data_IF_598272972010
#
_entry.id   IF_598272972010
#
_cell.length_a   1.000
_cell.length_b   1.000
_cell.length_c   1.000
_cell.angle_alpha   90.00
_cell.angle_beta   90.00
_cell.angle_gamma   90.00
#
_symmetry.space_group_name_H-M   'P 1'
#
loop_
_entity.id
_entity.type
_entity.pdbx_description
1 polymer ?
#
# COMPACT_ATOMS: atom_id res chain seq x y z
N UNK A 1 -6.54 11.10 1.00
CA UNK A 1 -5.68 10.07 1.50
C UNK A 1 -5.12 9.77 2.92
N UNK A 2 -4.87 10.54 3.96
CA UNK A 2 -4.39 10.40 5.29
C UNK A 2 -5.69 10.11 5.79
N UNK A 3 -6.91 10.71 5.60
CA UNK A 3 -8.47 9.96 6.11
C UNK A 3 -8.65 8.53 5.86
N UNK A 4 -8.09 8.06 4.35
CA UNK A 4 -8.42 6.80 4.25
C UNK A 4 -7.78 5.92 4.99
N UNK A 5 -5.73 6.21 5.23
CA UNK A 5 -5.30 5.31 5.81
C UNK A 5 -5.46 5.38 7.77
N UNK A 6 -5.97 6.43 8.05
CA UNK A 6 -6.71 6.37 9.68
C UNK A 6 -7.92 5.14 9.69
N UNK A 7 -8.24 4.87 8.59
CA UNK A 7 -9.62 4.09 8.80
C UNK A 7 -8.97 2.70 8.24
N UNK A 8 -8.17 2.65 7.96
CA UNK A 8 -7.79 1.00 7.00
C UNK A 8 -7.49 0.34 7.31
N UNK A 9 -7.95 -1.07 8.27
CA UNK A 9 -7.69 -2.38 8.72
C UNK A 9 -6.05 -2.67 8.09
N UNK A 10 -6.11 -2.65 6.97
CA UNK A 10 -4.60 -2.90 6.75
C UNK A 10 -3.27 -2.65 7.37
N UNK A 11 -3.38 -0.86 7.95
CA UNK A 11 -2.65 -0.49 8.72
C UNK A 11 -2.54 -0.72 10.26
N UNK A 12 -3.18 -1.88 10.12
CA UNK A 12 -2.96 -2.65 12.10
C UNK A 12 -1.56 -2.54 12.22
N UNK A 13 -1.71 -2.20 13.86
CA UNK A 13 -0.04 -2.12 14.86
C UNK A 13 0.57 -3.08 14.78
N UNK A 14 -0.53 -4.04 15.20
CA UNK A 14 0.06 -5.61 14.79
C UNK A 14 0.29 -6.05 13.82
N UNK A 15 -0.13 -5.39 12.62
CA UNK A 15 0.11 -5.73 11.23
C UNK A 15 1.64 -5.87 10.79
N UNK A 16 1.64 -6.33 9.40
CA UNK A 16 3.03 -6.65 8.76
C UNK A 16 3.20 -5.61 7.84
N UNK A 17 4.19 -4.81 7.37
CA UNK A 17 5.20 -4.21 6.76
C UNK A 17 5.98 -4.62 5.61
N UNK A 18 5.46 -4.97 4.43
CA UNK A 18 6.91 -5.16 3.72
C UNK A 18 7.12 -4.37 2.71
N UNK A 19 8.68 -4.06 2.44
CA UNK A 19 8.95 -2.82 1.91
C UNK A 19 10.14 -3.66 0.81
N UNK A 20 9.43 -3.39 -0.59
CA UNK A 20 10.69 -3.41 -1.61
C UNK A 20 11.12 -2.61 -2.68
N UNK A 21 12.16 -2.23 -3.01
CA UNK A 21 12.95 -1.33 -4.08
C UNK A 21 13.86 -2.14 -5.14
N UNK A 22 13.37 -1.08 -6.05
CA UNK A 22 14.36 -1.76 -7.66
C UNK A 22 14.67 -0.41 -8.09
N UNK A 23 15.69 -0.47 -9.27
CA UNK A 23 16.43 0.79 -9.48
C UNK A 23 15.27 2.33 -9.75
N UNK A 24 13.94 1.64 -10.52
CA UNK A 24 12.37 1.75 -10.59
C UNK A 24 11.66 2.11 -10.35
N UNK A 25 11.60 1.42 -9.15
CA UNK A 25 10.19 1.27 -8.54
C UNK A 25 10.25 0.77 -6.87
N UNK A 26 9.37 1.21 -6.18
CA UNK A 26 8.56 1.03 -4.76
C UNK A 26 7.58 0.22 -4.45
N UNK A 27 7.45 -0.67 -4.09
CA UNK A 27 6.36 -1.24 -3.45
C UNK A 27 6.44 -1.41 -1.85
N UNK A 28 5.66 -1.28 -1.39
CA UNK A 28 5.11 -0.80 0.27
C UNK A 28 3.96 -2.12 0.27
N UNK A 29 3.76 -2.98 0.85
CA UNK A 29 2.71 -3.73 1.45
C UNK A 29 2.36 -3.63 2.98
N UNK A 30 1.32 -3.11 2.92
CA UNK A 30 0.80 -3.40 4.40
C UNK A 30 -0.43 -4.49 4.96
N UNK A 31 -0.08 -5.47 5.71
CA UNK A 31 -1.28 -6.47 5.59
C UNK A 31 -1.53 -6.43 7.74
N UNK A 32 -3.09 -6.35 7.52
CA UNK A 32 -3.41 -6.75 9.21
C UNK A 32 -2.98 -8.06 9.93
N UNK A 33 -3.08 -8.17 10.93
CA UNK A 33 -2.48 -9.59 11.75
C UNK A 33 -3.23 -10.63 10.80
N UNK A 34 -4.19 -10.92 11.03
CA UNK A 34 -4.82 -12.04 10.01
C UNK A 34 -5.17 -11.88 8.58
N UNK A 35 -4.47 -11.24 8.09
CA UNK A 35 -4.06 -10.95 6.34
C UNK A 35 -5.00 -11.35 5.60
N UNK A 36 -6.38 -10.92 6.18
CA UNK A 36 -7.69 -10.57 5.67
C UNK A 36 -7.55 -8.63 4.57
N UNK A 37 -7.02 -7.94 5.32
CA UNK A 37 -6.63 -6.67 4.85
C UNK A 37 -5.20 -6.20 4.27
N UNK A 38 -5.15 -6.22 3.10
CA UNK A 38 -4.10 -6.21 2.49
C UNK A 38 -3.88 -4.90 1.39
N UNK A 39 -3.31 -3.62 2.04
CA UNK A 39 -3.12 -2.71 1.33
C UNK A 39 -1.59 -2.63 0.71
N UNK A 40 -1.57 -2.18 -0.85
CA UNK A 40 -0.32 -1.97 -1.71
C UNK A 40 -0.13 -0.62 -2.20
N UNK A 41 1.23 -0.04 -2.04
CA UNK A 41 1.74 0.72 -2.74
C UNK A 41 2.54 0.39 -3.57
N UNK A 42 2.42 0.86 -4.98
CA UNK A 42 3.42 0.84 -6.01
C UNK A 42 3.50 1.73 -6.92
N UNK A 43 4.54 2.34 -6.49
CA UNK A 43 5.03 3.49 -7.27
C UNK A 43 6.00 3.21 -8.17
N UNK A 44 6.15 3.80 -9.50
CA UNK A 44 6.95 3.72 -10.49
C UNK A 44 7.69 5.50 -10.40
N UNK A 45 9.00 5.39 -10.33
CA UNK A 45 9.66 6.32 -10.05
C UNK A 45 9.98 7.27 -11.42
N UNK A 46 10.21 6.53 -12.53
CA UNK A 46 10.26 6.61 -13.79
C UNK A 46 9.37 7.74 -14.46
N UNK A 47 8.04 7.66 -14.24
CA UNK A 47 7.11 7.92 -14.55
C UNK A 47 6.27 8.64 -13.71
N UNK A 48 6.79 9.22 -12.23
CA UNK A 48 6.38 9.75 -10.99
C UNK A 48 5.23 9.56 -10.81
N UNK A 49 4.41 8.13 -11.29
CA UNK A 49 3.25 7.62 -10.54
C UNK A 49 3.50 6.61 -9.76
N UNK A 50 2.37 6.49 -8.74
CA UNK A 50 1.84 5.74 -7.90
C UNK A 50 0.58 5.02 -7.54
N UNK A 51 0.17 4.16 -7.42
CA UNK A 51 -1.06 3.45 -7.29
C UNK A 51 -1.36 3.10 -5.83
N UNK A 52 -2.31 2.80 -5.17
CA UNK A 52 -2.66 2.35 -4.06
C UNK A 52 -4.01 1.61 -4.23
N UNK A 53 -3.62 0.23 -3.68
CA UNK A 53 -4.77 -0.93 -3.50
C UNK A 53 -5.14 -1.56 -2.27
N UNK A 54 -6.33 -1.43 -2.06
CA UNK A 54 -6.66 -2.23 -0.87
C UNK A 54 -7.67 -3.05 -0.94
N UNK A 55 -6.95 -4.39 -0.65
CA UNK A 55 -8.69 -5.40 -1.23
C UNK A 55 -8.94 -5.43 -2.62
N UNK A 56 -7.60 -5.55 -3.69
CA UNK A 56 -8.24 -5.45 -4.57
C UNK A 56 -8.83 -4.20 -5.15
N UNK A 57 -9.44 -2.82 -4.70
CA UNK A 57 -9.51 -1.86 -4.77
C UNK A 57 -8.81 -0.72 -4.86
N UNK A 58 -8.82 0.41 -6.09
CA UNK A 58 -8.12 1.03 -6.15
C UNK A 58 -8.90 2.33 -5.52
N UNK A 59 -7.44 3.08 -4.61
CA UNK A 59 -7.82 3.57 -3.52
C UNK A 59 -7.40 4.98 -4.17
N UNK A 60 -6.03 4.78 -4.93
CA UNK A 60 -5.63 6.22 -5.35
C UNK A 60 -4.81 5.93 -6.37
N UNK A 61 -4.93 6.59 -7.40
CA UNK A 61 -3.98 6.43 -8.64
C UNK A 61 -3.56 8.22 -9.13
N UNK A 62 -1.86 8.37 -9.65
CA UNK A 62 -1.66 10.22 -10.64
C UNK A 62 -1.13 9.18 -11.66
#
# INVERSE_FOLDING_TARGET
MLAWRNKSNSFDLDGVMECSTSASKIKILRKDKLGNNVAVLDADLMNKKFVIVENDKQIFSN
#
